data_IF_075741421628
#
_entry.id   IF_075741421628
#
_cell.length_a   1.000
_cell.length_b   1.000
_cell.length_c   1.000
_cell.angle_alpha   90.00
_cell.angle_beta   90.00
_cell.angle_gamma   90.00
#
_symmetry.space_group_name_H-M   'P 1'
#
loop_
_entity.id
_entity.type
_entity.pdbx_description
1 polymer ?
#
# COMPACT_ATOMS: atom_id res chain seq x y z
N UNK A 1 7.09 22.32 -26.39
CA UNK A 1 5.62 21.20 -26.00
C UNK A 1 5.72 20.03 -26.59
N UNK A 2 5.29 18.78 -26.22
CA UNK A 2 5.47 17.38 -26.71
C UNK A 2 4.68 16.91 -27.59
N UNK A 3 3.59 17.83 -27.91
CA UNK A 3 2.88 17.05 -29.34
C UNK A 3 3.36 17.81 -30.54
N UNK A 4 3.82 19.07 -30.27
CA UNK A 4 4.32 19.77 -31.51
C UNK A 4 5.33 19.10 -32.56
N UNK A 5 6.34 18.44 -32.16
CA UNK A 5 6.98 17.41 -33.33
C UNK A 5 5.97 16.58 -33.57
N UNK A 6 5.44 15.95 -33.05
CA UNK A 6 4.36 14.75 -33.22
C UNK A 6 3.34 15.25 -34.52
N UNK A 7 2.91 16.82 -34.37
CA UNK A 7 1.77 17.01 -35.06
C UNK A 7 2.15 17.69 -36.70
N UNK A 8 3.44 18.31 -36.11
CA UNK A 8 4.35 18.66 -37.09
C UNK A 8 4.34 18.18 -38.83
N UNK A 9 4.89 16.57 -38.00
CA UNK A 9 5.51 15.42 -38.81
C UNK A 9 4.14 14.48 -39.28
N UNK A 10 3.27 14.35 -38.23
CA UNK A 10 2.07 13.92 -39.21
C UNK A 10 0.91 14.78 -39.95
N UNK A 11 1.65 16.18 -39.71
CA UNK A 11 0.84 16.81 -41.07
C UNK A 11 1.74 17.11 -42.18
N UNK A 12 3.22 17.77 -41.84
CA UNK A 12 3.58 18.44 -43.30
C UNK A 12 5.25 17.33 -43.32
N UNK A 13 5.08 16.16 -42.91
CA UNK A 13 6.21 15.17 -42.84
C UNK A 13 8.13 15.44 -42.67
N UNK A 14 7.55 17.00 -42.11
CA UNK A 14 9.13 17.60 -41.86
C UNK A 14 9.92 16.74 -40.61
N UNK A 15 10.60 16.19 -41.45
CA UNK A 15 11.97 14.97 -40.57
C UNK A 15 12.85 15.98 -39.54
N UNK A 16 13.06 15.49 -38.46
CA UNK A 16 14.44 15.94 -37.46
C UNK A 16 15.72 15.30 -37.96
N UNK A 17 16.78 16.93 -38.06
CA UNK A 17 17.58 16.87 -38.72
C UNK A 17 18.66 15.54 -38.02
N UNK A 18 18.11 15.31 -36.51
CA UNK A 18 18.95 14.48 -36.10
C UNK A 18 18.28 12.90 -36.24
N UNK A 19 19.25 11.86 -37.29
CA UNK A 19 18.63 10.68 -37.63
C UNK A 19 18.16 9.93 -36.34
N UNK A 20 19.06 10.28 -35.11
CA UNK A 20 18.53 8.95 -33.77
C UNK A 20 17.57 9.77 -33.39
N UNK A 21 17.51 10.80 -33.34
CA UNK A 21 16.08 11.66 -32.46
C UNK A 21 14.48 11.15 -33.38
N UNK A 22 15.04 11.40 -34.90
CA UNK A 22 14.32 11.10 -35.71
C UNK A 22 13.60 9.27 -35.75
N UNK A 23 14.79 8.59 -35.75
CA UNK A 23 14.48 7.33 -35.68
C UNK A 23 13.21 6.73 -34.33
N UNK A 24 13.97 7.87 -33.09
CA UNK A 24 12.82 7.32 -31.73
C UNK A 24 11.56 7.73 -31.90
N UNK A 25 11.91 9.25 -32.23
CA UNK A 25 10.46 9.84 -32.86
C UNK A 25 9.51 9.18 -33.53
N UNK A 26 10.39 8.56 -34.83
CA UNK A 26 8.89 7.76 -35.54
C UNK A 26 8.67 6.14 -35.47
N UNK A 27 9.47 5.70 -34.55
CA UNK A 27 8.92 4.07 -33.19
C UNK A 27 7.71 4.96 -32.63
N UNK A 28 8.03 5.63 -32.46
CA UNK A 28 6.82 6.39 -31.18
C UNK A 28 5.67 6.46 -31.78
N UNK A 29 5.93 7.20 -33.26
CA UNK A 29 4.54 8.01 -34.33
C UNK A 29 3.42 6.78 -34.98
N UNK A 30 4.40 5.76 -34.96
CA UNK A 30 3.33 4.62 -35.06
C UNK A 30 1.96 4.39 -34.02
N UNK A 31 2.64 5.31 -32.72
CA UNK A 31 1.13 5.02 -31.73
C UNK A 31 -0.03 6.24 -31.67
N UNK A 32 0.32 7.70 -32.96
CA UNK A 32 -0.45 8.21 -32.66
C UNK A 32 -1.10 8.46 -34.25
N UNK A 33 -2.17 9.35 -34.27
CA UNK A 33 -2.65 9.10 -35.45
C UNK A 33 -3.91 10.62 -35.20
N UNK A 34 -3.87 11.25 -36.21
CA UNK A 34 -4.52 12.75 -36.31
C UNK A 34 -5.89 12.48 -36.71
N UNK A 35 -7.10 12.65 -36.08
CA UNK A 35 -8.81 12.58 -36.59
C UNK A 35 -9.34 13.97 -36.39
N UNK A 36 -9.74 14.66 -37.22
CA UNK A 36 -10.66 16.09 -36.80
C UNK A 36 -9.67 16.56 -36.59
N UNK A 37 -8.68 16.99 -37.08
CA UNK A 37 -7.63 17.48 -36.66
C UNK A 37 -6.75 17.77 -35.00
N UNK A 38 -7.15 16.56 -34.56
CA UNK A 38 -7.20 16.28 -33.11
C UNK A 38 -6.16 15.63 -32.83
N UNK A 39 -4.80 15.37 -32.11
CA UNK A 39 -3.82 14.32 -32.32
C UNK A 39 -4.88 13.06 -31.14
N UNK A 40 -4.76 11.88 -31.51
CA UNK A 40 -4.90 10.52 -30.67
C UNK A 40 -3.67 9.77 -30.34
N UNK A 41 -3.63 8.97 -29.25
CA UNK A 41 -2.93 7.58 -29.19
C UNK A 41 -3.70 6.45 -29.40
N UNK A 42 -3.40 5.62 -30.07
CA UNK A 42 -3.68 4.05 -30.60
C UNK A 42 -3.53 3.55 -28.97
N UNK A 43 -4.68 3.12 -28.29
CA UNK A 43 -4.70 1.87 -27.15
C UNK A 43 -4.32 0.65 -27.90
N UNK A 44 -3.85 -0.46 -27.27
CA UNK A 44 -3.50 -1.64 -27.32
C UNK A 44 -5.06 -2.28 -27.02
N UNK A 45 -6.09 -2.00 -26.20
CA UNK A 45 -7.38 -2.33 -26.28
C UNK A 45 -8.66 -1.53 -25.83
N UNK A 46 -8.33 -0.09 -25.70
CA UNK A 46 -8.83 0.66 -25.84
C UNK A 46 -9.02 1.60 -27.09
N UNK A 47 -10.33 2.51 -27.39
CA UNK A 47 -10.48 3.39 -28.60
C UNK A 47 -9.41 4.53 -28.63
N UNK A 48 -9.25 5.35 -29.19
CA UNK A 48 -8.41 6.40 -29.78
C UNK A 48 -8.08 7.24 -28.42
N UNK A 49 -7.42 7.33 -27.41
CA UNK A 49 -7.20 8.21 -26.36
C UNK A 49 -6.61 10.01 -26.81
N UNK A 50 -7.88 10.72 -26.42
CA UNK A 50 -7.37 12.40 -26.90
C UNK A 50 -6.41 12.40 -25.88
N UNK A 51 -5.14 13.20 -27.33
CA UNK A 51 -4.17 13.80 -26.12
C UNK A 51 -4.16 15.16 -25.91
N UNK A 52 -4.07 15.54 -24.53
CA UNK A 52 -3.99 16.19 -23.98
C UNK A 52 -2.93 16.92 -23.28
N UNK A 53 -2.52 18.24 -22.59
CA UNK A 53 -1.10 18.94 -22.44
C UNK A 53 -1.74 20.02 -21.56
N UNK A 54 -0.55 20.49 -20.74
CA UNK A 54 -0.78 21.98 -19.88
C UNK A 54 -2.19 22.19 -19.07
N UNK A 55 -3.05 22.96 -19.24
CA UNK A 55 -3.71 23.28 -18.77
C UNK A 55 -5.37 22.23 -18.93
N UNK A 56 -5.38 21.49 -19.85
CA UNK A 56 -6.61 20.54 -20.46
C UNK A 56 -6.02 19.54 -19.49
N UNK A 57 -4.91 18.72 -18.58
CA UNK A 57 -4.48 17.82 -18.62
C UNK A 57 -4.90 18.01 -16.87
N UNK A 58 -4.34 19.30 -16.25
CA UNK A 58 -4.46 19.37 -15.31
C UNK A 58 -5.95 19.47 -14.70
N UNK A 59 -6.34 20.16 -15.26
CA UNK A 59 -8.28 19.94 -15.45
C UNK A 59 -9.09 18.78 -15.40
N UNK A 60 -8.60 17.78 -16.56
CA UNK A 60 -8.34 16.62 -16.17
C UNK A 60 -8.22 15.68 -14.85
N UNK A 61 -7.38 15.93 -14.61
CA UNK A 61 -6.62 15.16 -13.56
C UNK A 61 -8.00 15.76 -12.69
N UNK A 62 -8.46 17.19 -11.91
CA UNK A 62 -8.40 17.87 -10.67
C UNK A 62 -10.20 17.32 -10.78
N UNK A 63 -10.94 17.45 -11.99
CA UNK A 63 -12.09 17.16 -12.50
C UNK A 63 -12.17 14.94 -12.23
N UNK A 64 -11.48 14.60 -12.34
CA UNK A 64 -11.92 13.42 -11.75
C UNK A 64 -11.47 12.98 -10.59
N UNK A 65 -10.85 13.29 -10.14
CA UNK A 65 -10.04 13.20 -8.43
C UNK A 65 -11.23 14.29 -7.57
N UNK A 66 -11.87 15.40 -7.92
CA UNK A 66 -12.13 16.42 -6.94
C UNK A 66 -13.66 16.58 -7.74
N UNK A 67 -14.04 16.55 -8.81
CA UNK A 67 -15.23 16.70 -9.33
C UNK A 67 -16.08 16.41 -8.50
N UNK A 68 -17.63 16.55 -8.78
CA UNK A 68 -19.31 16.08 -7.88
C UNK A 68 -19.23 14.43 -7.40
N UNK A 69 -18.64 13.67 -8.38
CA UNK A 69 -18.74 12.52 -8.51
C UNK A 69 -17.39 11.55 -7.70
N UNK A 70 -16.28 12.46 -7.47
CA UNK A 70 -15.30 11.63 -7.43
C UNK A 70 -15.60 10.89 -6.00
N UNK A 71 -14.32 10.16 -5.87
CA UNK A 71 -14.05 9.17 -4.81
C UNK A 71 -12.89 9.61 -4.17
N UNK A 72 -11.91 10.44 -4.15
CA UNK A 72 -10.48 10.60 -3.91
C UNK A 72 -9.64 9.58 -4.22
N UNK A 73 -9.72 8.82 -5.40
CA UNK A 73 -8.74 7.49 -5.76
C UNK A 73 -7.63 8.16 -5.79
N UNK A 74 -6.37 6.79 -5.42
CA UNK A 74 -4.89 6.82 -5.59
C UNK A 74 -4.63 7.29 -6.96
N UNK A 75 -3.28 7.64 -6.69
CA UNK A 75 -2.86 8.35 -8.32
C UNK A 75 -2.86 7.00 -9.51
N UNK A 76 -2.94 5.70 -9.02
CA UNK A 76 -2.38 4.61 -9.74
C UNK A 76 -3.98 4.24 -10.65
N UNK A 77 -5.13 4.09 -9.58
CA UNK A 77 -6.27 4.14 -10.53
C UNK A 77 -7.07 5.39 -10.75
N UNK A 78 -6.43 6.60 -10.29
CA UNK A 78 -6.90 7.75 -10.99
C UNK A 78 -6.47 7.75 -12.57
N UNK A 79 -4.89 7.23 -12.93
CA UNK A 79 -4.75 7.36 -14.29
C UNK A 79 -5.07 5.71 -14.84
N UNK A 80 -5.59 5.01 -14.36
CA UNK A 80 -6.42 4.24 -15.49
C UNK A 80 -7.64 4.82 -15.40
N UNK A 81 -8.18 5.19 -14.71
CA UNK A 81 -9.99 5.84 -15.01
C UNK A 81 -9.77 6.76 -16.11
N UNK A 82 -8.95 7.62 -15.98
CA UNK A 82 -9.06 9.00 -17.09
C UNK A 82 -8.54 8.30 -18.46
N UNK A 83 -7.85 6.89 -18.71
CA UNK A 83 -7.68 6.57 -19.39
C UNK A 83 -8.44 5.69 -20.16
N UNK A 84 -9.73 5.42 -19.33
CA UNK A 84 -10.62 4.66 -19.87
C UNK A 84 -12.04 5.44 -19.92
N UNK A 85 -11.62 6.49 -19.88
CA UNK A 85 -12.59 8.01 -20.37
C UNK A 85 -11.90 8.68 -21.39
N UNK A 86 -10.58 8.11 -21.69
CA UNK A 86 -10.08 8.59 -23.73
C UNK A 86 -8.90 9.78 -23.07
N UNK A 87 -8.79 9.90 -21.83
CA UNK A 87 -7.96 11.10 -22.21
C UNK A 87 -6.37 10.17 -21.85
N UNK A 88 -5.21 10.98 -22.84
CA UNK A 88 -3.64 10.58 -22.54
C UNK A 88 -2.53 12.13 -22.61
N UNK A 89 -1.50 11.93 -21.72
CA UNK A 89 -0.22 12.46 -22.12
C UNK A 89 0.65 11.72 -21.39
N UNK A 90 1.59 12.21 -21.92
CA UNK A 90 3.11 11.07 -21.59
C UNK A 90 3.17 10.45 -19.90
N UNK A 91 3.02 11.88 -19.28
CA UNK A 91 3.44 11.81 -17.78
C UNK A 91 2.19 11.48 -16.93
N UNK A 92 1.22 11.00 -17.60
CA UNK A 92 -0.33 10.73 -16.79
C UNK A 92 -0.22 10.27 -15.73
N UNK A 93 0.50 9.14 -15.63
CA UNK A 93 0.85 8.10 -14.14
C UNK A 93 1.20 9.07 -13.32
N UNK A 94 2.75 9.98 -13.49
CA UNK A 94 3.32 10.53 -12.46
C UNK A 94 2.52 11.37 -12.21
N UNK A 95 2.09 12.04 -13.25
CA UNK A 95 1.54 13.41 -12.54
C UNK A 95 0.06 13.45 -12.01
N UNK A 96 -0.95 12.51 -12.14
CA UNK A 96 -1.86 11.57 -11.08
C UNK A 96 -1.11 11.03 -10.04
N UNK A 97 -0.41 10.70 -9.27
CA UNK A 97 0.39 10.15 -8.32
C UNK A 97 1.40 11.48 -7.73
N UNK A 98 1.31 12.36 -8.03
CA UNK A 98 2.21 13.77 -7.39
C UNK A 98 0.62 14.48 -7.04
N UNK A 99 -0.48 14.58 -7.80
CA UNK A 99 -1.71 15.17 -7.55
C UNK A 99 -2.35 14.87 -6.13
N UNK A 100 -2.61 13.46 -6.11
CA UNK A 100 -3.09 12.85 -4.81
C UNK A 100 -1.79 13.08 -3.92
N UNK A 101 -1.00 13.21 -3.75
CA UNK A 101 0.03 13.49 -3.25
C UNK A 101 -0.10 14.41 -2.61
N UNK A 102 -0.75 15.73 -3.04
CA UNK A 102 -0.44 17.32 -2.57
C UNK A 102 -2.07 17.45 -2.25
N UNK A 103 -3.12 16.37 -2.45
CA UNK A 103 -4.55 16.79 -2.20
C UNK A 103 -4.23 16.70 -0.49
N UNK A 104 -4.84 17.68 -0.56
CA UNK A 104 -5.05 18.08 0.95
C UNK A 104 -6.25 17.23 2.03
N UNK A 105 -7.47 17.06 1.10
CA UNK A 105 -8.38 16.08 1.39
C UNK A 105 -7.92 14.85 1.78
N UNK A 106 -7.50 14.14 0.67
CA UNK A 106 -6.15 13.11 1.11
C UNK A 106 -5.69 12.91 1.54
N UNK A 107 -4.56 13.97 2.32
CA UNK A 107 -3.34 13.92 3.37
C UNK A 107 -4.42 13.68 4.75
N UNK A 108 -5.32 14.79 4.37
CA UNK A 108 -6.15 14.38 6.33
C UNK A 108 -6.10 13.48 6.81
N UNK A 109 -7.45 12.42 5.88
CA UNK A 109 -7.33 11.27 6.04
C UNK A 109 -6.43 9.96 5.79
N UNK A 110 -5.28 10.45 6.04
CA UNK A 110 -4.15 9.29 5.87
C UNK A 110 -3.88 9.09 7.70
N UNK A 111 -4.25 8.02 8.08
CA UNK A 111 -3.91 7.71 9.30
C UNK A 111 -1.92 7.86 9.59
N UNK A 112 -2.25 8.23 10.88
CA UNK A 112 -0.89 8.00 11.32
C UNK A 112 0.39 9.11 10.82
N UNK A 113 -0.30 9.64 10.29
CA UNK A 113 0.53 11.45 9.13
C UNK A 113 1.01 12.40 9.78
N UNK A 114 0.01 12.52 11.02
CA UNK A 114 0.16 13.80 12.11
C UNK A 114 1.59 14.32 11.90
N UNK A 115 1.91 15.22 12.11
CA UNK A 115 3.35 15.87 12.57
C UNK A 115 4.04 15.57 13.86
N UNK A 116 2.97 14.93 14.85
CA UNK A 116 3.46 14.40 16.20
C UNK A 116 4.10 12.67 16.07
N UNK A 117 3.18 12.19 14.87
CA UNK A 117 3.51 10.73 14.65
C UNK A 117 5.26 10.68 13.81
N UNK A 118 5.28 11.60 12.61
CA UNK A 118 6.44 11.96 12.09
C UNK A 118 7.72 12.23 12.70
N UNK A 119 7.56 13.11 13.62
CA UNK A 119 8.52 13.09 14.38
C UNK A 119 8.81 12.35 15.39
N UNK A 120 7.49 11.41 15.79
CA UNK A 120 8.42 10.60 17.21
C UNK A 120 8.88 9.45 15.93
N UNK A 121 8.36 9.08 14.87
CA UNK A 121 8.86 7.95 13.92
C UNK A 121 10.62 8.43 13.73
N UNK A 122 10.80 9.67 13.38
CA UNK A 122 11.99 10.21 13.03
C UNK A 122 13.00 10.03 14.21
N UNK A 123 12.46 10.56 15.34
CA UNK A 123 13.21 10.60 16.39
C UNK A 123 13.78 8.87 16.37
N UNK A 124 13.07 8.08 16.45
CA UNK A 124 13.36 6.95 17.29
C UNK A 124 14.42 5.67 15.48
N UNK A 125 14.61 6.67 14.35
CA UNK A 125 14.97 6.43 13.28
C UNK A 125 14.31 5.31 12.42
N UNK A 126 12.46 5.21 13.10
CA UNK A 126 11.71 4.46 12.24
C UNK A 126 11.24 4.83 11.36
N UNK A 127 11.59 3.82 9.81
CA UNK A 127 10.96 4.10 8.75
C UNK A 127 9.23 3.58 8.52
N UNK A 128 8.52 5.32 8.53
CA UNK A 128 7.32 4.95 7.89
C UNK A 128 6.97 4.72 6.74
N UNK A 129 6.43 3.69 6.89
CA UNK A 129 5.91 2.92 5.13
C UNK A 129 4.31 3.20 5.04
N UNK A 130 3.79 4.19 4.31
CA UNK A 130 2.55 4.51 3.92
C UNK A 130 2.09 3.31 2.53
N UNK A 131 1.07 2.86 3.09
CA UNK A 131 0.05 2.11 1.98
C UNK A 131 -0.89 3.10 1.28
N UNK A 132 -1.16 2.65 0.15
CA UNK A 132 -1.42 3.74 -1.14
C UNK A 132 -3.29 3.40 -0.60
N UNK A 133 -4.61 4.41 -0.34
CA UNK A 133 -5.96 4.14 -0.18
C UNK A 133 -6.22 3.05 -0.80
N UNK A 134 -5.58 2.58 -2.44
CA UNK A 134 -6.16 1.76 -2.71
C UNK A 134 -5.62 0.37 -2.68
N UNK A 135 -4.87 0.11 -1.99
CA UNK A 135 -4.12 -1.49 -1.24
C UNK A 135 -5.02 -1.61 0.08
N UNK A 136 -5.85 -1.96 0.21
CA UNK A 136 -6.48 -2.60 2.09
C UNK A 136 -5.99 -3.49 2.40
N UNK A 137 -5.19 -4.62 1.11
CA UNK A 137 -4.81 -5.83 1.31
C UNK A 137 -3.64 -5.65 1.89
N UNK A 138 -2.63 -4.68 2.07
CA UNK A 138 -1.47 -4.22 2.55
C UNK A 138 -1.56 -4.34 4.27
N UNK A 139 -2.69 -3.73 4.38
CA UNK A 139 -3.13 -3.76 6.03
C UNK A 139 -3.97 -4.87 6.18
N UNK A 140 -3.95 -6.29 5.77
CA UNK A 140 -4.89 -7.38 5.63
C UNK A 140 -4.54 -8.25 7.02
N UNK A 141 -3.29 -8.21 6.97
CA UNK A 141 -2.87 -9.10 8.54
C UNK A 141 -3.09 -8.31 10.12
N UNK A 142 -3.08 -7.09 9.77
CA UNK A 142 -3.29 -6.16 10.79
C UNK A 142 -4.97 -6.14 11.07
N UNK A 143 -5.88 -6.16 9.44
CA UNK A 143 -7.53 -6.81 9.66
C UNK A 143 -7.86 -7.74 10.30
N UNK A 144 -6.99 -9.00 9.81
CA UNK A 144 -7.40 -10.69 10.20
C UNK A 144 -6.96 -10.52 11.56
N UNK A 145 -5.77 -10.69 11.97
CA UNK A 145 -5.64 -10.01 13.67
C UNK A 145 -6.70 -9.63 14.50
N UNK A 146 -7.06 -8.27 14.26
CA UNK A 146 -7.96 -7.47 14.82
C UNK A 146 -9.37 -7.89 14.78
N UNK A 147 -9.44 -8.61 13.83
CA UNK A 147 -11.16 -9.74 13.72
C UNK A 147 -11.23 -10.74 14.50
N UNK A 148 -10.00 -11.20 15.17
CA UNK A 148 -10.13 -12.48 15.83
C UNK A 148 -9.83 -11.95 17.37
N UNK A 149 -8.96 -10.89 17.52
CA UNK A 149 -9.30 -10.02 19.03
C UNK A 149 -10.31 -9.34 19.01
N UNK A 150 -11.29 -8.83 18.61
CA UNK A 150 -12.48 -8.39 18.71
C UNK A 150 -13.70 -9.48 18.59
N UNK A 151 -13.50 -11.03 18.39
CA UNK A 151 -14.31 -11.59 18.25
C UNK A 151 -14.17 -12.50 19.53
N UNK A 152 -12.96 -12.49 20.58
CA UNK A 152 -12.12 -12.96 21.75
C UNK A 152 -12.95 -12.05 22.55
N UNK A 153 -13.22 -10.61 22.69
CA UNK A 153 -13.81 -9.38 23.55
C UNK A 153 -14.97 -9.80 23.58
N UNK A 154 -15.36 -9.89 22.36
CA UNK A 154 -16.87 -9.60 22.41
C UNK A 154 -17.37 -10.87 23.61
N UNK A 155 -17.03 -11.96 23.26
CA UNK A 155 -17.17 -13.44 24.04
C UNK A 155 -17.44 -13.28 25.08
N UNK A 156 -15.87 -12.09 25.47
CA UNK A 156 -15.82 -11.82 27.00
C UNK A 156 -16.69 -10.94 27.43
N UNK A 157 -16.72 -10.26 26.98
CA UNK A 157 -17.56 -8.76 27.62
C UNK A 157 -19.31 -9.37 27.44
N UNK A 158 -19.57 -10.51 27.16
CA UNK A 158 -21.40 -11.11 27.31
C UNK A 158 -21.20 -11.18 29.01
N UNK A 159 -20.26 -11.67 29.50
CA UNK A 159 -20.09 -12.09 30.63
C UNK A 159 -19.63 -10.57 31.76
N UNK A 160 -18.48 -9.74 31.29
CA UNK A 160 -18.00 -8.58 31.73
C UNK A 160 -18.36 -7.42 31.05
N UNK A 161 -20.01 -6.88 31.34
CA UNK A 161 -20.33 -5.46 31.10
C UNK A 161 -19.71 -4.46 31.29
N UNK A 162 -19.16 -3.67 30.18
CA UNK A 162 -18.26 -2.78 29.66
C UNK A 162 -16.61 -2.89 30.20
N UNK A 163 -16.12 -3.74 30.57
CA UNK A 163 -14.82 -3.82 31.62
C UNK A 163 -13.82 -4.40 30.21
N UNK A 164 -14.02 -4.38 28.99
CA UNK A 164 -13.04 -4.16 27.89
C UNK A 164 -11.71 -4.09 28.15
N UNK A 165 -11.31 -2.86 28.61
CA UNK A 165 -9.52 -2.81 29.10
C UNK A 165 -9.11 -3.84 30.02
N UNK A 166 -10.30 -4.12 30.94
CA UNK A 166 -9.85 -5.48 32.08
C UNK A 166 -9.54 -6.39 31.31
N UNK A 167 -10.45 -6.98 30.60
CA UNK A 167 -10.71 -8.55 29.76
C UNK A 167 -9.30 -8.73 28.53
N UNK A 168 -9.26 -7.07 27.52
CA UNK A 168 -7.76 -7.24 26.87
C UNK A 168 -7.00 -7.99 27.08
N UNK A 169 -6.18 -7.90 28.03
CA UNK A 169 -4.78 -8.20 28.36
C UNK A 169 -4.84 -10.29 28.29
N UNK A 170 -5.91 -10.83 28.79
CA UNK A 170 -6.63 -12.11 28.38
C UNK A 170 -6.90 -12.64 27.32
N UNK A 171 -7.37 -11.70 26.25
CA UNK A 171 -7.53 -12.02 24.90
C UNK A 171 -6.53 -11.36 24.37
N UNK A 172 -5.39 -10.59 24.33
CA UNK A 172 -4.30 -10.86 23.37
C UNK A 172 -3.29 -12.48 24.00
N UNK A 173 -3.54 -12.15 25.47
CA UNK A 173 -2.44 -13.71 25.83
C UNK A 173 -2.89 -14.82 24.78
N UNK A 174 -4.49 -15.33 25.27
CA UNK A 174 -4.97 -16.38 24.10
C UNK A 174 -4.59 -16.23 22.73
N UNK A 175 -4.65 -15.08 22.34
CA UNK A 175 -4.58 -14.61 21.05
C UNK A 175 -2.89 -15.32 20.90
N UNK A 176 -2.15 -14.66 21.66
CA UNK A 176 -0.35 -15.17 21.14
C UNK A 176 -0.25 -16.46 21.46
N UNK A 177 -0.50 -17.20 22.16
CA UNK A 177 -0.39 -19.07 22.24
C UNK A 177 -1.22 -19.55 21.78
N UNK A 178 -2.12 -19.01 20.66
CA UNK A 178 -3.09 -20.07 19.96
C UNK A 178 -2.23 -19.83 18.47
N UNK A 179 -2.31 -21.65 17.89
CA UNK A 179 -1.44 -21.99 16.97
C UNK A 179 -2.50 -21.32 15.75
N UNK A 180 -2.02 -20.45 15.15
CA UNK A 180 -2.63 -19.92 13.81
C UNK A 180 -3.41 -20.90 12.50
N UNK A 181 -4.07 -21.59 12.27
CA UNK A 181 -4.70 -22.36 11.00
C UNK A 181 -3.55 -22.10 9.80
N UNK A 182 -2.95 -20.87 9.39
CA UNK A 182 -2.51 -20.85 8.58
C UNK A 182 -0.60 -21.22 8.28
N UNK A 183 -0.23 -20.61 9.80
CA UNK A 183 1.56 -21.33 10.26
C UNK A 183 1.21 -22.33 11.03
N UNK A 184 0.05 -22.97 11.56
CA UNK A 184 0.61 -23.97 12.66
C UNK A 184 1.51 -23.89 13.32
N UNK A 185 1.28 -22.44 14.17
CA UNK A 185 2.44 -21.90 14.79
C UNK A 185 2.23 -20.63 15.36
N UNK A 186 2.31 -20.78 16.95
CA UNK A 186 1.47 -19.33 17.75
C UNK A 186 2.55 -18.58 17.11
N UNK A 187 1.91 -17.13 17.84
CA UNK A 187 2.56 -15.73 17.56
C UNK A 187 3.79 -15.58 18.84
N UNK A 188 4.01 -16.39 19.65
CA UNK A 188 4.55 -16.32 20.59
C UNK A 188 5.72 -16.76 20.35
N UNK A 189 5.66 -17.54 19.61
CA UNK A 189 6.30 -18.83 19.39
C UNK A 189 7.59 -18.35 18.10
N UNK A 190 6.78 -17.62 17.06
CA UNK A 190 7.43 -16.89 15.99
C UNK A 190 8.24 -15.39 16.35
N UNK A 191 7.75 -15.02 17.50
CA UNK A 191 8.64 -14.02 17.81
C UNK A 191 9.80 -14.29 19.01
N UNK A 192 9.26 -15.40 19.76
CA UNK A 192 10.53 -15.61 20.32
C UNK A 192 11.41 -16.99 20.59
N UNK A 193 11.14 -17.57 19.61
CA UNK A 193 11.41 -18.58 19.05
C UNK A 193 11.39 -20.19 20.43
N UNK A 194 10.19 -19.93 20.86
CA UNK A 194 9.96 -20.54 22.57
C UNK A 194 8.71 -20.62 22.55
N UNK A 195 7.92 -21.96 23.12
CA UNK A 195 6.78 -21.56 23.29
C UNK A 195 6.15 -21.16 24.56
N UNK A 196 5.13 -19.73 24.70
CA UNK A 196 4.97 -19.82 26.45
C UNK A 196 4.59 -20.23 27.31
N UNK A 197 4.54 -20.43 28.50
CA UNK A 197 4.23 -21.07 29.56
C UNK A 197 2.77 -20.56 30.00
N UNK A 198 2.00 -21.64 29.95
CA UNK A 198 0.58 -21.04 29.80
C UNK A 198 -0.26 -21.46 31.39
N UNK A 199 -0.91 -21.15 31.53
CA UNK A 199 -1.48 -20.93 33.09
C UNK A 199 -1.62 -22.59 33.53
N UNK A 200 -1.70 -23.04 32.65
CA UNK A 200 -2.03 -24.57 33.30
C UNK A 200 -0.42 -25.50 33.32
N UNK A 201 0.57 -25.17 32.77
CA UNK A 201 1.97 -25.39 33.68
C UNK A 201 2.65 -24.80 34.73
N UNK A 202 1.86 -23.26 35.11
CA UNK A 202 1.82 -22.99 36.23
C UNK A 202 1.30 -23.55 37.37
N UNK A 203 0.24 -24.19 37.24
CA UNK A 203 -0.40 -25.12 38.23
C UNK A 203 -0.05 -26.40 38.08
N UNK A 204 -0.07 -26.62 36.41
CA UNK A 204 0.48 -28.65 36.67
C UNK A 204 1.85 -28.25 36.07
N UNK A 205 2.92 -28.21 36.62
CA UNK A 205 4.18 -27.93 35.64
C UNK A 205 4.67 -29.04 34.94
N UNK A 206 4.74 -29.04 33.56
CA UNK A 206 5.61 -29.93 32.95
C UNK A 206 6.95 -30.19 32.78
N UNK A 207 7.77 -31.14 32.76
CA UNK A 207 8.95 -31.36 32.78
C UNK A 207 10.05 -30.04 32.33
N UNK A 208 9.34 -29.33 31.90
CA UNK A 208 9.84 -28.50 31.05
C UNK A 208 10.49 -27.16 31.64
N UNK A 209 8.84 -26.97 32.32
CA UNK A 209 8.91 -25.87 33.97
C UNK A 209 9.74 -26.50 35.19
N UNK A 210 9.50 -27.60 35.00
CA UNK A 210 9.80 -28.05 36.41
C UNK A 210 11.05 -28.52 36.76
N UNK A 211 11.97 -29.28 34.90
CA UNK A 211 13.45 -29.39 35.40
C UNK A 211 14.07 -27.45 34.88
N UNK A 212 13.27 -26.50 34.71
CA UNK A 212 13.91 -25.98 34.20
C UNK A 212 15.18 -25.02 34.87
N UNK A 213 16.30 -25.10 34.27
CA UNK A 213 17.45 -24.36 34.98
C UNK A 213 17.80 -22.99 34.42
N UNK A 214 17.88 -22.13 34.58
CA UNK A 214 18.16 -20.71 33.52
C UNK A 214 19.52 -20.53 33.27
N UNK A 215 20.66 -20.88 33.84
CA UNK A 215 21.99 -20.73 33.51
C UNK A 215 22.47 -21.72 32.63
N UNK A 216 22.00 -22.85 32.41
CA UNK A 216 22.14 -24.15 31.34
C UNK A 216 21.31 -23.31 30.13
N UNK A 217 20.16 -23.36 30.13
CA UNK A 217 18.92 -22.89 29.20
C UNK A 217 19.55 -21.31 28.35
N UNK A 218 20.55 -20.27 28.93
CA UNK A 218 21.43 -19.68 28.44
C UNK A 218 22.45 -19.87 28.08
N UNK A 219 22.96 -20.43 28.48
CA UNK A 219 23.90 -21.35 27.52
C UNK A 219 23.59 -22.41 26.58
N UNK A 220 22.75 -22.75 26.40
CA UNK A 220 22.23 -23.77 25.28
C UNK A 220 21.80 -22.20 24.13
N UNK A 221 20.63 -21.50 24.27
CA UNK A 221 20.88 -20.66 23.63
C UNK A 221 21.89 -19.57 22.85
N UNK A 222 23.08 -19.31 23.67
CA UNK A 222 24.13 -19.06 22.71
C UNK A 222 24.45 -19.69 22.19
N UNK A 223 24.73 -21.03 22.43
CA UNK A 223 25.84 -22.34 21.79
C UNK A 223 24.54 -22.12 20.01
N UNK A 224 23.33 -22.33 20.15
CA UNK A 224 22.08 -22.54 19.31
C UNK A 224 22.47 -21.27 18.31
N UNK A 225 22.27 -20.12 18.97
CA UNK A 225 22.87 -18.34 17.98
C UNK A 225 23.71 -18.56 17.30
N UNK A 226 25.05 -18.96 17.62
CA UNK A 226 26.45 -19.62 17.19
C UNK A 226 26.34 -20.60 16.07
N UNK A 227 25.34 -21.45 16.06
CA UNK A 227 25.39 -22.57 14.95
C UNK A 227 24.13 -22.15 13.53
N UNK A 228 23.42 -20.58 13.74
CA UNK A 228 22.94 -19.95 12.59
C UNK A 228 23.33 -19.61 11.72
#
# INVERSE_FOLDING_TARGET
MWMSPLTAYLRDERLLEDLVEAKKLIKDMAKYIITGGELYRRGFSFPLLWCVKGEEARYVIKEVHEGVYSSHIGGRALANKIARVRYYWPTLKGDCAEYVKKCDKCQRFVEFTSRSTASFCAQLKIKQRFTSVEHPQTNGQVEAANTVILRGLRRRLEEAKEKWAEEFPQVLWSYHTTPHSSTNETPFRLTFSKEAVIPVEIREPSPQTALFQPAENENEMRVNMDLL
#
